data_IF_450997444938
#
_entry.id   IF_450997444938
#
_cell.length_a   1.000
_cell.length_b   1.000
_cell.length_c   1.000
_cell.angle_alpha   90.00
_cell.angle_beta   90.00
_cell.angle_gamma   90.00
#
_symmetry.space_group_name_H-M   'P 1'
#
loop_
_entity.id
_entity.type
_entity.pdbx_description
1 polymer ?
#
# COMPACT_ATOMS: atom_id res chain seq x y z
N UNK A 1 7.76 6.12 9.67
CA UNK A 1 6.73 6.02 7.87
C UNK A 1 5.54 6.41 8.26
N UNK A 2 4.42 7.66 8.26
CA UNK A 2 3.67 8.11 8.88
C UNK A 2 2.69 7.84 7.46
N UNK A 3 2.59 7.07 6.46
CA UNK A 3 1.95 7.37 4.96
C UNK A 3 0.45 6.49 5.43
N UNK A 4 0.05 6.10 6.05
CA UNK A 4 -1.46 5.47 6.73
C UNK A 4 -1.99 6.93 6.67
N UNK A 5 -1.84 7.50 8.27
CA UNK A 5 -2.42 8.25 8.64
C UNK A 5 -3.01 9.56 7.84
N UNK A 6 -2.51 10.61 6.49
CA UNK A 6 -2.64 11.69 6.37
C UNK A 6 -3.37 11.50 5.29
N UNK A 7 -3.60 10.65 4.15
CA UNK A 7 -4.35 10.55 3.01
C UNK A 7 -5.81 9.74 2.35
N UNK A 8 -6.75 9.78 3.88
CA UNK A 8 -8.25 8.87 3.66
C UNK A 8 -8.90 9.22 3.37
N UNK A 9 -9.38 10.23 2.75
CA UNK A 9 -10.66 10.71 2.74
C UNK A 9 -11.11 10.91 1.05
N UNK A 10 -10.11 10.33 0.52
CA UNK A 10 -10.50 10.49 -1.34
C UNK A 10 -9.59 9.55 -1.62
N UNK A 11 -8.28 9.30 -1.74
CA UNK A 11 -7.47 8.17 -2.31
C UNK A 11 -7.88 7.09 -2.62
N UNK A 12 -8.29 6.36 -1.26
CA UNK A 12 -9.05 5.42 -1.33
C UNK A 12 -10.50 5.10 -1.76
N UNK A 13 -11.29 6.01 -1.63
CA UNK A 13 -12.55 6.14 -1.84
C UNK A 13 -12.92 6.41 -3.76
N UNK A 14 -11.81 7.11 -4.20
CA UNK A 14 -12.04 7.20 -5.36
C UNK A 14 -11.16 6.39 -6.50
N UNK A 15 -9.28 6.33 -5.51
CA UNK A 15 -8.26 5.67 -6.80
C UNK A 15 -8.61 3.68 -6.60
N UNK A 16 -9.45 3.62 -5.34
CA UNK A 16 -9.51 2.15 -5.66
C UNK A 16 -10.60 1.36 -6.14
N UNK A 17 -11.48 2.25 -6.39
CA UNK A 17 -13.03 1.74 -7.44
C UNK A 17 -12.42 1.76 -8.77
N UNK A 18 -11.82 3.18 -9.18
CA UNK A 18 -11.29 2.82 -10.37
C UNK A 18 -10.03 2.54 -10.81
N UNK A 19 -9.08 1.92 -10.08
CA UNK A 19 -8.60 0.44 -10.00
C UNK A 19 -9.33 -0.92 -10.12
N UNK A 20 -9.83 -0.94 -9.67
CA UNK A 20 -10.86 -1.94 -9.84
C UNK A 20 -11.33 -2.35 -10.88
N UNK A 21 -12.29 -1.06 -11.37
CA UNK A 21 -12.87 -1.44 -12.34
C UNK A 21 -11.47 -1.37 -13.71
N UNK A 22 -10.34 -0.33 -13.55
CA UNK A 22 -9.88 -0.39 -14.60
C UNK A 22 -9.06 -1.95 -14.84
N UNK A 23 -9.18 -2.95 -14.24
CA UNK A 23 -8.51 -4.21 -13.97
C UNK A 23 -9.65 -5.53 -13.93
N UNK A 24 -10.69 -5.03 -14.21
CA UNK A 24 -12.05 -5.72 -14.20
C UNK A 24 -12.33 -6.71 -12.79
N UNK A 25 -11.98 -6.59 -11.93
CA UNK A 25 -11.58 -6.78 -10.37
C UNK A 25 -12.71 -6.78 -10.06
N UNK A 26 -13.60 -7.68 -9.11
CA UNK A 26 -14.32 -7.17 -8.50
C UNK A 26 -14.28 -6.99 -6.84
N UNK A 27 -14.51 -6.83 -5.67
CA UNK A 27 -14.48 -6.46 -3.92
C UNK A 27 -13.94 -7.76 -3.81
N UNK A 28 -14.51 -9.47 -4.17
CA UNK A 28 -14.28 -10.55 -4.01
C UNK A 28 -13.03 -11.43 -4.52
N UNK A 29 -12.25 -10.78 -5.42
CA UNK A 29 -11.35 -11.49 -5.95
C UNK A 29 -10.07 -10.57 -5.61
N UNK A 30 -10.35 -9.31 -4.83
CA UNK A 30 -8.98 -8.53 -4.15
C UNK A 30 -8.99 -9.34 -2.64
N UNK A 31 -7.47 -9.28 -2.34
CA UNK A 31 -7.54 -9.13 -0.79
C UNK A 31 -6.29 -7.88 -0.84
N UNK A 32 -6.51 -7.03 0.10
CA UNK A 32 -5.67 -5.94 0.59
C UNK A 32 -4.59 -6.42 2.00
N UNK A 33 -3.55 -5.73 1.15
CA UNK A 33 -1.90 -6.16 2.39
C UNK A 33 -2.17 -4.62 2.96
N UNK A 34 -1.91 -4.67 4.15
CA UNK A 34 -1.58 -3.42 4.96
C UNK A 34 -0.91 -3.93 6.21
N UNK A 35 0.43 -3.01 6.20
CA UNK A 35 1.41 -3.63 7.60
C UNK A 35 0.95 -3.49 9.26
N UNK A 36 1.10 -4.87 9.26
CA UNK A 36 0.36 -5.13 10.77
C UNK A 36 1.31 -4.58 12.58
N UNK A 37 1.88 -3.70 12.22
CA UNK A 37 2.57 -2.72 12.99
C UNK A 37 1.80 -1.65 14.04
N UNK A 38 1.72 -1.52 14.78
CA UNK A 38 0.57 -0.60 16.05
C UNK A 38 1.10 0.66 15.68
N UNK A 39 2.08 1.28 14.52
CA UNK A 39 2.50 2.69 14.16
C UNK A 39 2.14 3.00 12.61
N UNK A 40 1.39 1.82 12.37
CA UNK A 40 1.49 1.82 11.07
C UNK A 40 0.14 1.56 10.32
N UNK A 41 -0.70 0.69 11.36
CA UNK A 41 -2.04 0.41 11.14
C UNK A 41 -3.04 1.84 11.55
N UNK A 42 -3.96 2.17 10.71
CA UNK A 42 -4.62 3.35 10.77
C UNK A 42 -5.99 2.68 11.24
N UNK A 43 -6.77 3.42 12.39
CA UNK A 43 -7.94 2.90 12.86
C UNK A 43 -9.06 3.21 12.01
N UNK A 44 -9.23 4.74 11.35
CA UNK A 44 -10.15 5.17 10.42
C UNK A 44 -9.81 4.29 9.02
N UNK A 45 -8.82 4.03 8.30
CA UNK A 45 -8.63 2.79 7.19
C UNK A 45 -9.37 1.50 7.31
N UNK A 46 -8.85 1.02 8.69
CA UNK A 46 -9.38 -0.28 8.69
C UNK A 46 -10.28 -0.62 8.70
N UNK A 47 -11.17 0.42 9.65
CA UNK A 47 -13.03 0.69 9.32
C UNK A 47 -13.35 0.80 8.13
N UNK A 48 -12.47 2.03 7.16
CA UNK A 48 -13.58 2.13 5.93
C UNK A 48 -13.40 0.78 5.15
N UNK A 49 -12.08 0.26 5.23
CA UNK A 49 -11.91 -1.29 4.25
C UNK A 49 -12.92 -2.36 4.35
N UNK A 50 -12.96 -2.56 6.29
CA UNK A 50 -13.99 -3.40 6.29
C UNK A 50 -15.86 -2.91 5.90
N UNK A 51 -15.83 -1.63 6.17
CA UNK A 51 -17.12 -1.25 5.83
C UNK A 51 -17.62 -1.25 4.06
N UNK A 52 -16.27 -1.26 3.24
CA UNK A 52 -16.33 -1.54 1.92
C UNK A 52 -16.29 -3.20 1.82
N UNK A 53 -16.67 -4.01 2.68
CA UNK A 53 -16.72 -5.33 2.55
C UNK A 53 -15.12 -5.88 2.16
N UNK A 54 -14.14 -5.07 2.12
CA UNK A 54 -12.66 -5.97 1.38
C UNK A 54 -12.02 -6.90 2.60
N UNK A 55 -12.04 -7.50 1.77
CA UNK A 55 -10.89 -9.16 3.04
C UNK A 55 -9.11 -8.18 2.79
N UNK A 56 -9.16 -8.20 4.49
CA UNK A 56 -7.62 -7.77 5.08
C UNK A 56 -7.06 -8.72 5.32
N UNK A 57 -5.87 -9.10 4.54
CA UNK A 57 -5.07 -9.63 5.07
C UNK A 57 -3.67 -9.62 6.01
N UNK A 58 -4.60 -11.07 7.25
CA UNK A 58 -3.22 -10.77 8.20
C UNK A 58 -1.97 -10.95 8.05
N UNK A 59 -1.50 -9.97 8.72
CA UNK A 59 0.22 -9.69 8.07
C UNK A 59 1.10 -10.18 9.86
N UNK A 60 1.74 -10.75 9.75
CA UNK A 60 3.11 -11.02 10.69
C UNK A 60 3.68 -9.31 10.84
N UNK A 61 3.85 -9.37 12.42
CA UNK A 61 4.28 -8.06 12.33
C UNK A 61 5.50 -7.92 12.37
N UNK A 62 6.22 -6.86 11.60
CA UNK A 62 7.62 -6.75 11.26
C UNK A 62 8.68 -7.74 10.82
N UNK A 63 7.38 -7.81 9.54
CA UNK A 63 7.90 -8.88 8.17
C UNK A 63 8.26 -8.02 7.13
N UNK A 64 8.87 -6.78 6.65
CA UNK A 64 9.00 -6.29 5.48
C UNK A 64 9.52 -6.86 4.39
N UNK A 65 10.48 -7.69 4.46
CA UNK A 65 10.57 -8.94 3.88
C UNK A 65 9.56 -9.60 2.83
N UNK A 66 8.94 -10.06 3.49
CA UNK A 66 7.77 -10.59 2.79
C UNK A 66 6.67 -9.46 1.88
N UNK A 67 7.13 -7.96 2.34
CA UNK A 67 5.38 -6.88 1.71
C UNK A 67 6.51 -6.85 0.07
N UNK A 68 6.01 -7.05 -1.18
CA UNK A 68 6.34 -7.05 -2.15
C UNK A 68 6.67 -5.34 -2.84
N UNK A 69 6.03 -4.33 -1.71
CA UNK A 69 6.30 -2.64 -1.84
C UNK A 69 7.50 -3.03 -1.59
N UNK A 70 7.90 -3.42 -0.73
CA UNK A 70 9.73 -3.07 -0.09
C UNK A 70 10.58 -3.55 -1.13
N UNK A 71 10.37 -4.75 -1.86
CA UNK A 71 11.18 -4.55 -3.21
C UNK A 71 11.15 -3.56 -4.40
N UNK A 72 9.90 -3.45 -4.62
CA UNK A 72 9.93 -2.23 -5.45
C UNK A 72 10.63 -0.63 -4.75
N UNK A 73 10.45 -0.35 -3.81
CA UNK A 73 10.98 0.68 -3.19
C UNK A 73 12.57 0.94 -3.19
N UNK A 74 13.24 -0.41 -3.04
CA UNK A 74 14.44 -1.03 -2.96
C UNK A 74 15.11 -0.51 -4.45
N UNK A 75 14.44 -1.32 -5.50
CA UNK A 75 14.66 -1.31 -6.76
C UNK A 75 14.43 0.46 -7.30
N UNK A 76 13.28 1.21 -7.01
CA UNK A 76 13.39 2.38 -6.69
C UNK A 76 14.35 3.42 -6.52
N UNK A 77 15.09 2.97 -5.30
CA UNK A 77 15.56 4.12 -4.77
C UNK A 77 17.48 3.28 -5.72
N UNK A 78 17.78 2.25 -5.80
CA UNK A 78 18.34 2.15 -6.94
C UNK A 78 18.86 3.04 -7.81
N UNK A 79 17.51 2.63 -8.72
CA UNK A 79 17.93 2.85 -10.02
C UNK A 79 17.70 4.95 -9.48
N UNK A 80 16.88 5.16 -8.99
CA UNK A 80 18.09 6.47 -8.80
C UNK A 80 18.72 7.13 -8.35
N UNK A 81 19.33 6.35 -7.07
CA UNK A 81 20.84 6.22 -7.01
C UNK A 81 21.97 6.51 -8.09
N UNK A 82 21.52 5.32 -8.94
CA UNK A 82 22.29 5.13 -9.91
C UNK A 82 22.13 6.42 -11.14
N UNK A 83 20.99 6.98 -10.76
CA UNK A 83 20.91 8.19 -12.21
C UNK A 83 21.64 9.18 -11.79
N UNK A 84 21.75 9.46 -10.86
CA UNK A 84 22.07 10.62 -9.88
C UNK A 84 23.58 10.42 -10.16
N UNK A 85 24.52 9.34 -10.00
CA UNK A 85 25.66 9.33 -10.27
C UNK A 85 26.08 9.30 -12.01
N UNK A 86 25.27 9.38 -11.98
CA UNK A 86 25.48 9.62 -13.80
C UNK A 86 25.13 10.74 -14.35
N UNK A 87 24.64 11.48 -13.36
CA UNK A 87 24.32 12.93 -14.05
C UNK A 87 25.28 14.23 -13.01
N UNK A 88 25.76 13.62 -11.95
CA UNK A 88 26.80 13.68 -11.26
C UNK A 88 28.11 14.02 -11.43
N UNK A 89 28.56 12.76 -12.07
CA UNK A 89 29.88 11.91 -12.71
C UNK A 89 30.30 12.56 -13.77
#
# INVERSE_FOLDING_TARGET
MIWGCIFWDGILEDELQQSLEYYGKDIEDVVFQQGNGPKYKSKKATKWLEEFGMEIMVWPPQSPDLNPIEHLWTHLKTSWESMIHLLMG
#
